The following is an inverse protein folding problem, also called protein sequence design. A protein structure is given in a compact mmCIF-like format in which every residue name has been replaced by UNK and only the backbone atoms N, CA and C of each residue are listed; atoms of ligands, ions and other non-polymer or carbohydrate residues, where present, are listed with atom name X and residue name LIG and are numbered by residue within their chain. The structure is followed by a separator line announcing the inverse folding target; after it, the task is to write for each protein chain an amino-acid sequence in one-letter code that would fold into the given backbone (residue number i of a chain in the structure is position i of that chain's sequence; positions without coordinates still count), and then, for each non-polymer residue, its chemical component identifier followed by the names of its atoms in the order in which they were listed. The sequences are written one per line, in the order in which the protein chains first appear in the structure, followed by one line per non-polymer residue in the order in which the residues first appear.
data_IF_890494442965
#
_entry.id   IF_890494442965
#
_cell.length_a   1.000
_cell.length_b   1.000
_cell.length_c   1.000
_cell.angle_alpha   90.00
_cell.angle_beta   90.00
_cell.angle_gamma   90.00
#
_symmetry.space_group_name_H-M   'P 1'
#
loop_
_entity.id
_entity.type
_entity.pdbx_description
1 polymer ?
#
# COMPACT_ATOMS: atom_id res chain seq x y z
N UNK A 1 -9.03 -2.84 13.37
CA UNK A 1 -9.62 -1.34 13.57
C UNK A 1 -9.97 -1.40 15.20
N UNK A 2 -9.99 0.28 15.45
CA UNK A 2 -10.07 0.34 17.35
C UNK A 2 -11.79 -0.06 16.83
N UNK A 3 -12.61 0.24 16.21
CA UNK A 3 -14.19 0.15 16.22
C UNK A 3 -14.35 -1.63 16.30
N UNK A 4 -13.79 -2.42 16.29
CA UNK A 4 -14.14 -3.78 16.23
C UNK A 4 -14.13 -4.39 14.82
N UNK A 5 -14.15 -3.52 13.99
CA UNK A 5 -13.72 -4.12 12.40
C UNK A 5 -12.60 -4.63 12.11
N UNK A 6 -12.84 -5.93 11.56
CA UNK A 6 -11.47 -6.50 11.17
C UNK A 6 -10.67 -5.79 10.46
N UNK A 7 -9.63 -5.85 10.21
CA UNK A 7 -8.38 -5.66 9.16
C UNK A 7 -8.28 -6.43 7.79
N UNK A 8 -8.56 -5.88 6.38
CA UNK A 8 -8.65 -6.73 5.94
C UNK A 8 -7.55 -5.89 4.67
N UNK A 9 -7.02 -7.03 3.36
CA UNK A 9 -6.32 -6.23 2.48
C UNK A 9 -6.73 -5.31 1.55
N UNK A 10 -8.46 -4.77 2.06
CA UNK A 10 -9.19 -4.24 1.06
C UNK A 10 -8.69 -2.31 1.72
N UNK A 11 -8.23 -2.44 3.45
CA UNK A 11 -7.68 -1.18 4.09
C UNK A 11 -6.41 -0.95 3.83
N UNK A 12 -5.33 -2.30 3.30
CA UNK A 12 -3.94 -1.86 2.94
C UNK A 12 -4.65 -1.27 1.56
N UNK A 13 -4.93 -1.91 0.28
CA UNK A 13 -4.85 -1.15 -1.14
C UNK A 13 -5.26 0.24 -0.98
N UNK A 14 -6.43 0.66 -0.08
CA UNK A 14 -6.99 2.03 0.20
C UNK A 14 -6.15 2.94 0.54
N UNK A 15 -5.26 2.43 1.46
CA UNK A 15 -4.00 3.13 2.47
C UNK A 15 -3.24 3.31 1.23
N UNK A 16 -2.78 2.64 0.86
CA UNK A 16 -1.53 3.10 -0.57
C UNK A 16 -2.12 3.97 -1.62
N UNK A 17 -3.42 3.27 -2.26
CA UNK A 17 -3.96 4.81 -2.90
C UNK A 17 -4.16 6.28 -2.46
N UNK A 18 -4.95 6.10 -1.20
CA UNK A 18 -4.53 7.59 -0.58
C UNK A 18 -3.48 7.91 -0.86
N UNK A 19 -2.33 7.42 -0.23
CA UNK A 19 -1.01 8.24 0.13
C UNK A 19 -0.25 8.06 -1.51
N UNK A 20 -0.76 7.52 -2.38
CA UNK A 20 -0.14 7.84 -3.96
C UNK A 20 -0.90 8.51 -4.54
N UNK A 21 -2.40 8.82 -4.43
CA UNK A 21 -3.06 9.92 -5.21
C UNK A 21 -2.43 11.49 -4.90
N UNK A 22 -2.08 12.01 -5.73
CA UNK A 22 -1.50 13.37 -6.06
C UNK A 22 -2.37 14.77 -5.54
N UNK A 23 -4.09 13.66 -5.19
CA UNK A 23 -4.71 15.38 -4.20
C UNK A 23 -5.17 15.30 -3.43
N UNK A 24 -4.43 14.34 -2.25
CA UNK A 24 -4.44 14.20 -1.02
C UNK A 24 -2.83 14.58 -0.61
N UNK A 25 -1.85 14.65 -1.32
CA UNK A 25 -0.83 15.38 -1.40
C UNK A 25 -0.35 14.46 0.31
N UNK A 26 0.26 13.47 0.37
CA UNK A 26 0.75 12.80 1.57
C UNK A 26 2.00 12.87 1.37
N UNK A 27 2.74 13.25 2.75
CA UNK A 27 4.12 14.02 2.40
C UNK A 27 5.02 11.92 2.66
N UNK A 28 4.20 11.44 2.21
CA UNK A 28 5.26 9.77 2.53
C UNK A 28 4.99 9.50 0.87
N UNK A 29 4.46 9.72 -0.18
CA UNK A 29 4.08 9.80 -1.80
C UNK A 29 5.29 9.23 -2.36
N UNK A 30 6.82 10.14 -1.88
CA UNK A 30 7.88 10.15 -2.35
C UNK A 30 8.50 8.89 -2.27
N UNK A 31 7.96 8.07 -0.71
CA UNK A 31 8.70 6.44 -0.24
C UNK A 31 8.06 5.44 -1.15
N UNK A 32 6.89 5.73 -1.83
CA UNK A 32 6.05 4.87 -2.27
C UNK A 32 6.33 5.19 -3.59
N UNK A 33 7.38 5.94 -4.22
CA UNK A 33 7.46 5.80 -5.45
C UNK A 33 8.09 4.63 -6.78
N UNK A 34 8.31 3.50 -5.70
CA UNK A 34 8.91 2.45 -6.63
C UNK A 34 7.86 1.00 -6.69
N UNK A 35 6.27 1.68 -5.57
CA UNK A 35 5.55 0.82 -6.32
C UNK A 35 4.74 0.98 -7.55
N UNK A 36 4.49 -0.02 -7.86
CA UNK A 36 3.53 0.10 -9.42
C UNK A 36 2.13 -0.34 -8.95
N UNK A 37 2.12 -1.34 -8.43
CA UNK A 37 0.05 -1.26 -7.62
C UNK A 37 0.44 -2.49 -6.81
N UNK A 38 -0.61 -2.68 -5.65
CA UNK A 38 -1.41 -2.62 -4.62
C UNK A 38 -2.43 -3.17 -4.93
N UNK A 39 -2.66 -4.80 -4.68
CA UNK A 39 -3.66 -5.43 -5.33
C UNK A 39 -4.42 -6.20 -4.22
N UNK A 40 -5.52 -6.45 -4.28
CA UNK A 40 -6.00 -7.31 -3.29
C UNK A 40 -6.55 -8.93 -3.86
N UNK A 41 -5.91 -9.91 -3.23
CA UNK A 41 -6.03 -11.15 -3.79
C UNK A 41 -7.54 -11.87 -3.23
N UNK A 42 -7.34 -12.09 -1.78
CA UNK A 42 -8.59 -12.23 -0.88
C UNK A 42 -8.42 -11.03 0.39
N UNK A 43 -9.45 -11.76 0.88
CA UNK A 43 -9.43 -10.55 2.47
C UNK A 43 -8.69 -10.49 3.48
N UNK A 44 -7.43 -11.57 3.51
CA UNK A 44 -6.21 -11.03 3.89
C UNK A 44 -4.56 -11.37 3.55
N UNK A 45 -5.00 -11.18 2.06
CA UNK A 45 -3.48 -11.20 1.30
C UNK A 45 -3.60 -10.30 0.02
N UNK A 46 -2.82 -9.36 0.07
CA UNK A 46 -2.18 -8.40 -0.27
C UNK A 46 -1.19 -8.73 -1.60
N UNK A 47 -1.21 -8.03 -2.87
CA UNK A 47 -0.28 -8.27 -3.66
C UNK A 47 0.16 -6.77 -4.21
N UNK A 48 1.72 -6.73 -3.77
CA UNK A 48 2.20 -5.77 -4.20
C UNK A 48 3.49 -5.94 -5.39
N UNK A 49 3.03 -5.26 -6.47
CA UNK A 49 4.31 -5.17 -7.81
C UNK A 49 5.36 -3.95 -7.48
N UNK A 50 6.08 -4.03 -7.48
CA UNK A 50 7.45 -2.67 -7.88
C UNK A 50 7.86 -2.73 -9.16
N UNK A 51 8.24 -1.64 -9.30
CA UNK A 51 8.47 -0.89 -10.71
C UNK A 51 10.01 -1.78 -10.85
N UNK A 52 10.94 -1.83 -10.09
CA UNK A 52 12.29 -2.38 -9.64
C UNK A 52 12.51 -3.18 -8.84
N UNK A 53 13.28 -4.03 -8.90
CA UNK A 53 13.61 -4.74 -7.05
C UNK A 53 15.15 -3.68 -6.89
N UNK A 54 15.21 -3.95 -5.02
CA UNK A 54 15.73 -2.97 -4.81
C UNK A 54 15.78 -3.06 -3.01
N UNK A 55 17.06 -3.26 -2.27
CA UNK A 55 17.13 -3.87 -0.99
C UNK A 55 15.80 -3.64 0.07
N UNK A 56 15.44 -2.58 -0.21
CA UNK A 56 14.37 -1.92 0.66
C UNK A 56 12.36 -2.32 0.49
N UNK A 57 12.64 -3.06 -0.33
CA UNK A 57 11.46 -2.79 -1.22
C UNK A 57 10.81 -3.69 -0.13
N UNK A 58 11.11 -4.81 1.14
CA UNK A 58 9.50 -5.06 2.09
C UNK A 58 9.13 -4.08 2.78
N UNK A 59 10.33 -2.95 3.20
CA UNK A 59 9.52 -1.98 4.33
C UNK A 59 9.33 -1.32 3.30
N UNK A 60 8.61 -0.85 2.07
CA UNK A 60 7.68 -0.22 1.68
C UNK A 60 6.41 -1.01 1.47
N UNK A 61 6.63 -2.06 2.15
CA UNK A 61 5.03 -3.46 1.95
C UNK A 61 4.59 -3.65 3.09
N UNK A 62 4.66 -2.49 4.39
CA UNK A 62 4.33 -3.34 5.63
C UNK A 62 3.88 -2.10 5.97
#
# INVERSE_FOLDING_TARGET
WQDGQAVTAADVAFTYDVYTDTVVNSPFRSSLRHIAAVTTRDSLTVVFRFRQRYPEMFYDAV
#
